data_IF_250544808631
#
_entry.id   IF_250544808631
#
_cell.length_a   1.000
_cell.length_b   1.000
_cell.length_c   1.000
_cell.angle_alpha   90.00
_cell.angle_beta   90.00
_cell.angle_gamma   90.00
#
_symmetry.space_group_name_H-M   'P 1'
#
loop_
_entity.id
_entity.type
_entity.pdbx_description
1 polymer ?
#
# COMPACT_ATOMS: atom_id res chain seq x y z
N UNK A 1 -26.28 7.00 -9.78
CA UNK A 1 -26.25 8.03 -8.48
C UNK A 1 -26.60 7.62 -7.10
N UNK A 2 -25.94 7.09 -6.26
CA UNK A 2 -26.51 6.32 -5.95
C UNK A 2 -26.52 7.18 -4.21
N UNK A 3 -27.47 7.14 -3.29
CA UNK A 3 -27.79 7.78 -2.08
C UNK A 3 -26.53 7.23 -0.99
N UNK A 4 -25.37 8.29 -0.56
CA UNK A 4 -24.55 7.83 0.11
C UNK A 4 -25.74 8.63 1.28
N UNK A 5 -25.93 7.36 2.39
CA UNK A 5 -26.18 7.00 3.28
C UNK A 5 -25.78 7.54 5.08
N UNK A 6 -25.53 8.61 5.28
CA UNK A 6 -24.79 8.91 6.28
C UNK A 6 -25.22 8.31 7.18
N UNK A 7 -24.81 6.97 7.86
CA UNK A 7 -25.44 6.78 9.09
C UNK A 7 -24.79 7.46 10.46
N UNK A 8 -25.62 8.13 10.90
CA UNK A 8 -25.28 9.32 12.14
C UNK A 8 -26.41 8.60 13.33
N UNK A 9 -26.34 8.15 14.07
CA UNK A 9 -27.09 8.81 15.44
C UNK A 9 -27.89 7.22 16.08
N UNK A 10 -28.10 6.13 15.20
CA UNK A 10 -28.29 4.64 16.34
C UNK A 10 -27.25 4.50 17.03
N UNK A 11 -27.60 3.80 18.12
CA UNK A 11 -27.15 3.38 18.57
C UNK A 11 -27.04 1.36 18.20
N UNK A 12 -26.39 1.21 18.08
CA UNK A 12 -25.36 -0.22 17.66
C UNK A 12 -25.25 -0.86 18.52
N UNK A 13 -26.09 -1.99 19.18
CA UNK A 13 -25.52 -2.57 19.95
C UNK A 13 -25.58 -4.21 19.07
N UNK A 14 -24.23 -4.60 19.54
CA UNK A 14 -23.57 -6.21 19.06
C UNK A 14 -23.50 -7.06 20.85
N UNK A 15 -24.54 -8.13 20.90
CA UNK A 15 -24.40 -8.67 21.77
C UNK A 15 -24.89 -8.25 23.01
N UNK A 16 -25.68 -6.74 23.29
CA UNK A 16 -26.29 -6.27 24.28
C UNK A 16 -24.98 -5.01 24.65
N UNK A 17 -23.87 -5.28 23.71
CA UNK A 17 -22.71 -3.65 24.50
C UNK A 17 -23.13 -2.52 23.07
N UNK A 18 -23.25 -1.47 23.66
CA UNK A 18 -22.78 -0.32 22.51
C UNK A 18 -22.00 -0.28 21.81
N UNK A 19 -21.98 -0.12 20.63
CA UNK A 19 -20.46 0.04 19.79
C UNK A 19 -20.02 1.42 19.30
N UNK A 20 -19.09 1.71 19.93
CA UNK A 20 -18.70 2.98 19.74
C UNK A 20 -18.14 3.18 18.05
N UNK A 21 -18.66 4.60 17.44
CA UNK A 21 -18.89 5.06 16.29
C UNK A 21 -17.42 5.52 16.13
N UNK A 22 -16.30 5.24 15.90
CA UNK A 22 -14.68 5.66 15.40
C UNK A 22 -14.81 5.69 14.39
N UNK A 23 -13.63 6.85 14.02
CA UNK A 23 -13.55 7.71 12.41
C UNK A 23 -12.35 6.38 12.07
N UNK A 24 -11.57 5.99 12.72
CA UNK A 24 -10.45 5.40 12.30
C UNK A 24 -10.23 4.13 13.24
N UNK A 25 -9.99 3.16 12.58
CA UNK A 25 -10.30 1.95 13.33
C UNK A 25 -9.19 0.57 12.78
N UNK A 26 -8.39 -0.31 13.76
CA UNK A 26 -6.94 -0.86 13.38
C UNK A 26 -7.81 -2.13 13.10
N UNK A 27 -8.02 -3.02 12.06
CA UNK A 27 -8.41 -4.45 11.91
C UNK A 27 -7.50 -5.05 11.57
N UNK A 28 -6.70 -6.38 12.05
CA UNK A 28 -5.89 -7.39 11.57
C UNK A 28 -4.75 -6.34 11.57
N UNK A 29 -4.57 -5.31 11.92
CA UNK A 29 -3.84 -4.70 11.38
C UNK A 29 -3.20 -3.64 10.60
N UNK A 30 -4.64 -3.18 9.73
CA UNK A 30 -4.76 -2.38 8.74
C UNK A 30 -5.86 -1.43 9.28
N UNK A 31 -5.23 0.13 9.21
CA UNK A 31 -5.79 0.94 9.66
C UNK A 31 -6.92 1.28 8.25
N UNK A 32 -8.34 1.11 8.45
CA UNK A 32 -9.56 1.90 8.33
C UNK A 32 -9.93 2.94 8.51
N UNK A 33 -10.02 3.90 7.03
CA UNK A 33 -10.28 5.01 7.73
C UNK A 33 -12.33 5.49 7.11
N UNK A 34 -12.70 5.69 7.81
CA UNK A 34 -14.61 5.83 7.41
C UNK A 34 -13.88 6.18 5.89
N UNK A 35 -13.25 7.13 4.76
CA UNK A 35 -13.49 7.02 3.55
C UNK A 35 -13.09 6.03 2.87
N UNK A 36 -12.84 4.74 3.49
CA UNK A 36 -11.68 3.87 3.05
C UNK A 36 -10.95 3.79 1.81
N UNK A 37 -10.33 5.50 2.32
CA UNK A 37 -8.73 5.54 1.41
C UNK A 37 -7.95 5.53 1.98
N UNK A 38 -7.60 4.30 2.51
CA UNK A 38 -6.29 3.66 2.83
C UNK A 38 -4.77 4.57 2.89
N UNK A 39 -5.13 5.63 3.09
CA UNK A 39 -3.81 6.55 2.79
C UNK A 39 -2.98 6.66 3.77
N UNK A 40 -3.37 6.70 4.95
CA UNK A 40 -2.47 6.64 6.39
C UNK A 40 -1.63 5.08 6.60
N UNK A 41 -2.51 3.78 5.61
CA UNK A 41 -2.32 2.60 5.96
C UNK A 41 -1.12 2.97 4.47
N UNK A 42 -1.15 3.40 3.62
CA UNK A 42 -0.06 3.03 2.45
C UNK A 42 1.06 3.73 2.70
N UNK A 43 1.20 4.80 3.55
CA UNK A 43 2.40 5.76 4.32
C UNK A 43 3.05 5.27 4.99
N UNK A 44 2.49 4.40 6.27
CA UNK A 44 2.75 3.49 7.27
C UNK A 44 3.41 2.40 6.67
N UNK A 45 3.09 1.58 5.37
CA UNK A 45 3.59 0.31 4.71
C UNK A 45 4.90 0.61 4.03
N UNK A 46 4.70 2.04 3.11
CA UNK A 46 5.75 2.62 2.42
C UNK A 46 7.03 3.26 3.52
N UNK A 47 6.37 3.54 4.64
CA UNK A 47 7.77 3.65 5.67
C UNK A 47 8.56 2.58 5.72
N UNK A 48 7.66 1.73 6.36
CA UNK A 48 8.09 0.00 7.13
C UNK A 48 8.92 -0.44 5.85
N UNK A 49 8.44 0.01 4.57
CA UNK A 49 9.38 -0.87 3.14
C UNK A 49 10.53 -0.24 3.16
N UNK A 50 10.69 1.02 3.01
CA UNK A 50 11.83 2.06 2.62
C UNK A 50 12.56 1.55 4.08
N UNK A 51 12.45 1.58 5.39
CA UNK A 51 13.19 0.95 6.27
C UNK A 51 13.72 -0.52 6.16
N UNK A 52 13.37 -1.16 5.38
CA UNK A 52 13.96 -2.62 5.10
C UNK A 52 15.26 -2.68 4.11
N UNK A 53 14.10 -1.90 3.00
CA UNK A 53 15.03 -1.97 1.90
C UNK A 53 16.50 -0.87 2.23
N UNK A 54 16.64 -0.06 2.87
CA UNK A 54 17.54 0.80 3.06
C UNK A 54 18.65 -0.01 4.40
N UNK A 55 18.07 -1.05 5.02
CA UNK A 55 18.94 -2.18 5.33
C UNK A 55 19.59 -2.95 4.40
N UNK A 56 18.51 -3.25 3.10
CA UNK A 56 18.96 -4.26 1.95
C UNK A 56 20.14 -3.55 1.15
N UNK A 57 20.23 -1.92 1.06
CA UNK A 57 20.89 -1.24 0.19
C UNK A 57 22.20 -1.18 0.64
N UNK A 58 22.06 -0.94 2.37
CA UNK A 58 23.43 -0.78 3.12
C UNK A 58 24.75 -2.12 2.64
N UNK A 59 23.61 -3.46 2.82
CA UNK A 59 24.08 -4.98 2.68
C UNK A 59 24.65 -5.15 1.34
N UNK A 60 23.87 -4.54 0.36
CA UNK A 60 24.62 -4.51 -1.12
C UNK A 60 25.64 -3.76 -1.56
N UNK A 61 25.95 -2.99 -0.75
CA UNK A 61 26.83 -1.69 -1.17
C UNK A 61 28.71 -1.82 0.11
N UNK A 62 28.70 -3.00 0.79
CA UNK A 62 29.75 -3.86 1.54
C UNK A 62 30.57 -4.73 0.68
N UNK A 63 32.05 -4.46 0.23
CA UNK A 63 32.79 -5.07 -0.52
C UNK A 63 32.93 -6.84 -0.13
N UNK A 64 32.46 -6.89 0.66
CA UNK A 64 32.29 -8.15 1.60
C UNK A 64 30.96 -8.55 1.17
N UNK A 65 30.62 -8.63 -0.04
CA UNK A 65 29.11 -8.73 -0.57
C UNK A 65 28.34 -10.02 0.13
N UNK A 66 26.95 -9.61 1.00
CA UNK A 66 26.09 -10.34 0.88
C UNK A 66 25.71 -11.21 -0.20
N UNK A 67 25.80 -12.75 -0.38
CA UNK A 67 25.75 -13.00 -1.45
C UNK A 67 24.41 -12.46 -2.21
N UNK A 68 24.25 -12.76 -3.79
CA UNK A 68 22.74 -12.58 -3.86
C UNK A 68 21.79 -13.65 -3.25
N UNK A 69 22.02 -15.11 -2.82
CA UNK A 69 21.12 -15.47 -2.27
C UNK A 69 20.62 -15.23 -0.90
N UNK A 70 21.49 -14.69 -0.06
CA UNK A 70 21.14 -13.62 1.63
C UNK A 70 20.07 -12.62 1.12
N UNK A 71 20.76 -11.61 -0.47
CA UNK A 71 19.77 -10.06 -0.37
C UNK A 71 18.11 -10.76 -0.33
N UNK A 72 17.94 -11.52 -1.33
CA UNK A 72 16.97 -12.65 -1.98
C UNK A 72 16.53 -13.18 -1.02
N UNK A 73 16.83 -13.37 0.04
CA UNK A 73 16.36 -14.49 1.46
C UNK A 73 16.03 -12.72 2.24
N UNK A 74 16.53 -12.30 2.17
CA UNK A 74 16.29 -10.81 3.20
C UNK A 74 15.00 -10.38 2.59
N UNK A 75 15.32 -10.13 1.10
CA UNK A 75 13.73 -9.70 0.36
C UNK A 75 12.64 -10.02 0.87
N UNK A 76 12.40 -11.81 0.40
CA UNK A 76 11.47 -12.21 0.29
C UNK A 76 10.72 -12.80 2.02
N UNK A 77 11.84 -12.60 2.85
CA UNK A 77 11.39 -12.40 4.39
C UNK A 77 10.88 -11.44 5.09
N UNK A 78 11.27 -10.24 4.36
CA UNK A 78 11.27 -8.76 5.60
C UNK A 78 10.38 -7.87 4.61
N UNK A 79 10.42 -8.08 3.11
CA UNK A 79 10.01 -7.00 2.19
C UNK A 79 8.72 -7.74 1.86
N UNK A 80 8.61 -8.54 1.42
CA UNK A 80 7.27 -9.07 0.58
C UNK A 80 6.34 -9.54 1.60
N UNK A 81 5.91 -9.83 2.49
CA UNK A 81 4.85 -10.35 3.14
C UNK A 81 4.55 -9.17 3.89
N UNK A 82 5.16 -8.02 3.95
CA UNK A 82 4.16 -5.98 4.25
C UNK A 82 3.97 -6.01 2.59
N UNK A 83 4.12 -6.26 1.71
CA UNK A 83 3.63 -5.92 0.28
C UNK A 83 2.55 -6.98 0.25
N UNK A 84 2.70 -8.37 0.22
CA UNK A 84 2.12 -9.16 -0.03
C UNK A 84 0.85 -9.10 0.41
N UNK A 85 0.26 -8.58 2.20
CA UNK A 85 -0.32 -8.19 2.73
C UNK A 85 -1.12 -6.88 2.70
N UNK A 86 -0.42 -6.02 2.67
CA UNK A 86 -0.88 -4.74 2.05
C UNK A 86 -1.48 -4.78 0.70
N UNK A 87 -1.31 -5.67 -0.25
CA UNK A 87 -2.44 -5.84 -1.20
C UNK A 87 -3.45 -5.54 -1.15
N UNK A 88 -3.90 -6.15 -0.51
CA UNK A 88 -5.60 -6.48 -0.29
C UNK A 88 -6.15 -5.04 0.39
N UNK A 89 -5.35 -4.18 1.09
CA UNK A 89 -5.85 -2.87 1.56
C UNK A 89 -5.92 -2.04 -0.16
N UNK A 90 -4.67 -2.02 -1.41
CA UNK A 90 -4.50 -1.58 -1.90
C UNK A 90 -5.65 -1.79 -3.10
N UNK A 91 -6.18 -3.18 -3.14
CA UNK A 91 -7.64 -3.45 -4.31
C UNK A 91 -8.59 -2.23 -3.63
N UNK A 92 -8.44 -1.86 -2.25
CA UNK A 92 -9.88 -1.13 -2.04
C UNK A 92 -9.65 0.39 -1.77
N UNK A 93 -8.17 0.79 -2.34
CA UNK A 93 -8.23 2.20 -2.58
C UNK A 93 -9.36 2.95 -3.86
N UNK A 94 -10.19 3.70 -3.36
CA UNK A 94 -10.67 4.66 -4.00
C UNK A 94 -9.82 5.73 -4.50
N UNK A 95 -9.20 5.63 -5.88
CA UNK A 95 -9.27 6.82 -6.62
C UNK A 95 -9.83 7.99 -6.58
N UNK A 96 -9.64 8.57 -5.28
CA UNK A 96 -10.44 9.82 -5.35
C UNK A 96 -9.55 11.06 -5.65
N UNK A 97 -9.55 10.70 -6.96
CA UNK A 97 -8.56 11.61 -7.92
C UNK A 97 -8.61 13.15 -7.89
N UNK A 98 -7.42 13.88 -7.03
CA UNK A 98 -6.77 15.15 -7.47
C UNK A 98 -6.42 15.22 -9.32
N UNK A 99 -6.99 15.47 -10.31
CA UNK A 99 -7.00 14.99 -11.59
C UNK A 99 -5.49 15.68 -11.86
N UNK A 100 -5.04 16.39 -11.05
CA UNK A 100 -3.61 17.36 -11.48
C UNK A 100 -2.42 16.71 -10.87
N UNK A 101 -2.20 16.05 -10.36
CA UNK A 101 -1.39 15.08 -9.51
C UNK A 101 -0.84 13.81 -10.45
N UNK A 102 -2.13 13.18 -10.86
CA UNK A 102 -1.58 11.56 -11.73
C UNK A 102 -1.07 11.61 -12.77
N UNK A 103 -0.81 12.77 -13.36
CA UNK A 103 0.28 13.02 -14.86
C UNK A 103 1.45 12.59 -14.31
N UNK A 104 2.10 12.46 -13.34
CA UNK A 104 3.81 12.57 -13.08
C UNK A 104 3.93 10.86 -12.57
N UNK A 105 2.59 10.46 -12.18
CA UNK A 105 3.12 8.55 -11.77
C UNK A 105 2.93 7.76 -11.87
N UNK A 106 2.92 7.65 -13.87
CA UNK A 106 3.37 6.61 -14.28
C UNK A 106 4.20 6.47 -14.04
N UNK A 107 4.06 5.14 -13.84
CA UNK A 107 5.41 4.20 -13.26
C UNK A 107 6.57 3.99 -14.79
N UNK A 108 8.01 4.10 -14.76
CA UNK A 108 8.44 3.73 -14.95
C UNK A 108 9.27 2.69 -16.55
N UNK A 109 8.32 1.52 -16.30
CA UNK A 109 8.06 0.53 -16.74
C UNK A 109 7.60 0.67 -18.12
N UNK A 110 6.40 1.30 -18.47
CA UNK A 110 5.72 1.80 -19.55
C UNK A 110 6.35 2.50 -20.57
N UNK A 111 7.59 3.42 -20.29
CA UNK A 111 8.67 3.78 -21.22
C UNK A 111 9.50 3.08 -22.35
N UNK A 112 9.06 1.96 -21.95
CA UNK A 112 10.23 0.83 -23.20
C UNK A 112 9.47 0.06 -24.11
N UNK A 113 8.37 0.27 -24.50
CA UNK A 113 7.23 0.18 -25.72
C UNK A 113 8.05 1.24 -27.01
N UNK A 114 8.99 1.12 -27.40
CA UNK A 114 8.82 1.66 -28.53
C UNK A 114 9.37 0.79 -29.57
N UNK A 115 8.30 1.57 -30.57
CA UNK A 115 8.05 0.85 -31.56
C UNK A 115 9.26 0.10 -32.23
N UNK A 116 8.96 -1.33 -33.19
CA UNK A 116 9.81 -1.89 -33.83
C UNK A 116 9.62 -2.03 -35.14
N UNK A 117 10.88 -0.98 -35.77
CA UNK A 117 10.69 -0.82 -37.49
C UNK A 117 10.59 -2.05 -37.97
N UNK A 118 9.10 -2.45 -38.27
CA UNK A 118 9.35 -3.31 -39.68
C UNK A 118 9.22 -2.51 -40.70
N UNK A 119 11.00 -2.59 -41.18
CA UNK A 119 10.98 -2.47 -42.62
C UNK A 119 10.72 -3.60 -43.73
N UNK A 120 10.09 -3.51 -44.55
CA UNK A 120 10.11 -3.72 -45.72
C UNK A 120 10.39 -2.59 -47.08
#
# INVERSE_FOLDING_TARGET
MALRQRVQGTSLKIQGMDLEWVQDYLYLGVRIDRTLSFRQEVQYLLDRTKARLSVMRVMSGRRIGARHRVLRSFYVHAVRPIVDYASLAQMCIRDSGNPHRDASRRPSYEQGAGEMPTGC
#
